data_IF_506125017790
#
_entry.id   IF_506125017790
#
_cell.length_a   1.000
_cell.length_b   1.000
_cell.length_c   1.000
_cell.angle_alpha   90.00
_cell.angle_beta   90.00
_cell.angle_gamma   90.00
#
_symmetry.space_group_name_H-M   'P 1'
#
loop_
_entity.id
_entity.type
_entity.pdbx_description
1 polymer ?
#
# COMPACT_ATOMS: atom_id res chain seq x y z
N UNK A 1 -30.56 35.41 -39.70
CA UNK A 1 -30.33 35.78 -38.48
C UNK A 1 -30.55 34.69 -37.39
N UNK A 2 -29.00 33.91 -37.30
CA UNK A 2 -29.06 33.31 -36.59
C UNK A 2 -28.33 33.37 -35.45
N UNK A 3 -29.22 33.02 -34.17
CA UNK A 3 -28.80 33.78 -33.12
C UNK A 3 -28.97 32.53 -31.86
N UNK A 4 -28.22 31.85 -31.23
CA UNK A 4 -27.77 31.65 -29.55
C UNK A 4 -28.65 29.60 -29.42
N UNK A 5 -28.20 28.87 -29.90
CA UNK A 5 -27.58 27.35 -29.26
C UNK A 5 -27.23 27.44 -28.39
N UNK A 6 -27.39 27.07 -27.18
CA UNK A 6 -26.69 27.07 -25.76
C UNK A 6 -25.29 26.89 -25.66
N UNK A 7 -24.45 27.53 -25.30
CA UNK A 7 -22.98 26.92 -25.22
C UNK A 7 -23.01 26.95 -23.45
N UNK A 8 -23.81 26.81 -22.81
CA UNK A 8 -23.98 26.73 -21.36
C UNK A 8 -23.76 26.13 -20.40
N UNK A 9 -24.36 24.71 -21.01
CA UNK A 9 -24.49 23.50 -20.47
C UNK A 9 -23.05 22.67 -20.49
N UNK A 10 -22.13 23.10 -20.90
CA UNK A 10 -20.94 22.73 -21.20
C UNK A 10 -19.55 23.12 -20.50
N UNK A 11 -19.84 23.48 -18.77
CA UNK A 11 -19.00 23.59 -17.92
C UNK A 11 -19.50 22.75 -16.59
N UNK A 12 -18.54 22.04 -16.10
CA UNK A 12 -18.53 20.82 -14.96
C UNK A 12 -19.28 19.82 -15.34
N UNK A 13 -18.65 18.98 -16.21
CA UNK A 13 -18.22 17.90 -16.22
C UNK A 13 -16.68 17.56 -15.84
N UNK A 14 -16.45 17.81 -14.41
CA UNK A 14 -15.22 17.75 -13.42
C UNK A 14 -15.18 16.23 -13.82
N UNK A 15 -13.85 15.27 -13.83
CA UNK A 15 -13.70 14.52 -14.34
C UNK A 15 -13.67 13.83 -12.67
N UNK A 16 -14.85 13.29 -11.99
CA UNK A 16 -15.34 12.79 -10.97
C UNK A 16 -14.42 11.30 -10.74
N UNK A 17 -13.72 11.21 -9.87
CA UNK A 17 -12.95 10.01 -9.30
C UNK A 17 -13.90 8.94 -9.49
N UNK A 18 -14.10 7.74 -9.98
CA UNK A 18 -14.60 6.51 -10.12
C UNK A 18 -14.71 5.81 -8.74
N UNK A 19 -15.60 5.68 -7.97
CA UNK A 19 -16.06 5.61 -6.94
C UNK A 19 -15.43 4.12 -6.20
N UNK A 20 -15.33 2.93 -7.15
CA UNK A 20 -14.41 2.25 -7.10
C UNK A 20 -12.36 2.53 -6.80
N UNK A 21 -12.46 3.66 -7.43
CA UNK A 21 -11.35 3.88 -7.37
C UNK A 21 -10.76 4.94 -5.84
N UNK A 22 -11.82 5.22 -5.12
CA UNK A 22 -12.01 6.12 -3.85
C UNK A 22 -11.95 4.69 -3.28
N UNK A 23 -12.78 4.02 -2.94
CA UNK A 23 -12.54 2.47 -2.29
C UNK A 23 -11.48 2.39 -2.31
N UNK A 24 -10.92 1.56 -3.46
CA UNK A 24 -9.22 1.03 -3.49
C UNK A 24 -8.17 2.24 -2.93
N UNK A 25 -8.45 3.19 -3.21
CA UNK A 25 -7.53 4.56 -2.59
C UNK A 25 -7.88 4.35 -1.04
N UNK A 26 -8.85 4.35 -0.01
CA UNK A 26 -9.38 4.16 0.95
C UNK A 26 -8.70 2.98 1.64
N UNK A 27 -8.61 1.80 1.24
CA UNK A 27 -8.37 0.42 1.71
C UNK A 27 -6.74 0.46 1.50
N UNK A 28 -5.93 1.07 0.58
CA UNK A 28 -4.78 0.95 0.66
C UNK A 28 -4.14 2.20 1.80
N UNK A 29 -5.23 2.87 2.13
CA UNK A 29 -4.16 4.37 2.82
C UNK A 29 -4.68 3.50 4.38
N UNK A 30 -5.83 3.03 4.92
CA UNK A 30 -5.88 2.05 5.66
C UNK A 30 -4.87 1.05 6.48
N UNK A 31 -4.89 0.49 4.95
CA UNK A 31 -3.65 -0.70 5.13
C UNK A 31 -2.25 -0.06 5.60
N UNK A 32 -1.89 1.04 4.76
CA UNK A 32 -0.45 1.85 5.34
C UNK A 32 -0.81 2.13 6.87
N UNK A 33 -1.64 2.50 7.44
CA UNK A 33 -1.93 3.55 8.49
C UNK A 33 -1.45 2.30 9.33
N UNK A 34 -2.26 0.64 9.18
CA UNK A 34 -2.71 -0.32 10.53
C UNK A 34 -0.72 -0.91 9.92
N UNK A 35 -0.22 -1.15 8.96
CA UNK A 35 0.79 -1.49 8.79
C UNK A 35 2.12 -0.76 9.39
N UNK A 36 1.99 0.37 9.54
CA UNK A 36 2.96 1.58 10.42
C UNK A 36 3.01 1.31 11.68
N UNK A 37 1.74 1.58 12.04
CA UNK A 37 1.11 1.31 13.58
C UNK A 37 1.81 0.03 14.01
N UNK A 38 1.38 -1.27 13.61
CA UNK A 38 2.11 -2.65 14.31
C UNK A 38 3.78 -3.27 13.88
N UNK A 39 4.01 -2.12 12.80
CA UNK A 39 5.34 -2.56 12.97
C UNK A 39 6.26 -1.51 13.84
N UNK A 40 5.64 0.12 13.61
CA UNK A 40 6.69 1.11 15.01
C UNK A 40 6.25 0.77 15.69
N UNK A 41 5.81 0.24 16.75
CA UNK A 41 5.18 0.07 17.85
C UNK A 41 6.06 -1.04 18.04
N UNK A 42 6.62 -2.27 17.50
CA UNK A 42 7.36 -3.37 17.78
C UNK A 42 9.07 -2.63 17.96
N UNK A 43 9.45 -1.70 16.65
CA UNK A 43 10.44 -1.38 16.70
C UNK A 43 10.53 -0.53 17.77
N UNK A 44 9.96 0.27 18.09
CA UNK A 44 10.23 1.03 19.23
C UNK A 44 11.37 0.55 20.58
N UNK A 45 10.93 -0.82 20.91
CA UNK A 45 11.23 -1.19 22.15
C UNK A 45 12.45 -1.92 21.20
N UNK A 46 13.61 -1.55 20.43
CA UNK A 46 15.42 -1.31 20.59
C UNK A 46 15.80 0.05 20.49
N UNK A 47 15.06 1.20 20.89
CA UNK A 47 15.12 2.19 20.89
C UNK A 47 15.44 2.96 22.73
N UNK A 48 16.59 3.48 23.38
CA UNK A 48 17.16 4.44 22.69
C UNK A 48 18.45 3.59 22.31
N UNK A 49 19.05 2.55 22.41
CA UNK A 49 20.33 1.31 21.99
C UNK A 49 20.36 1.32 21.45
N UNK A 50 21.05 0.16 20.69
CA UNK A 50 21.36 -0.55 19.70
C UNK A 50 20.23 -1.09 18.41
N UNK A 51 19.31 -0.11 18.02
CA UNK A 51 18.55 -0.08 17.23
C UNK A 51 18.88 -1.58 16.10
N UNK A 52 19.41 -0.96 15.22
CA UNK A 52 20.00 -1.74 13.84
C UNK A 52 20.86 -3.12 14.27
N UNK A 53 21.38 -3.42 15.40
CA UNK A 53 22.38 -4.61 15.55
C UNK A 53 21.23 -5.34 16.23
N UNK A 54 20.87 -5.21 17.18
CA UNK A 54 19.99 -5.80 18.02
C UNK A 54 18.27 -6.16 17.89
N UNK A 55 18.11 -5.84 16.70
CA UNK A 55 16.73 -5.65 15.81
C UNK A 55 17.32 -7.37 15.05
N UNK A 56 18.37 -7.32 14.04
CA UNK A 56 18.98 -7.76 12.95
C UNK A 56 19.80 -9.01 13.69
N UNK A 57 19.31 -9.32 15.11
CA UNK A 57 20.15 -10.64 15.58
C UNK A 57 18.83 -11.21 16.11
N UNK A 58 17.78 -10.69 16.67
CA UNK A 58 16.62 -11.02 16.48
C UNK A 58 15.50 -11.85 15.67
N UNK A 59 16.11 -10.80 14.46
CA UNK A 59 15.12 -12.33 12.61
C UNK A 59 15.94 -12.98 13.21
N UNK A 60 17.57 -13.09 13.49
CA UNK A 60 17.99 -14.55 13.25
C UNK A 60 17.79 -15.56 14.28
N UNK A 61 16.66 -15.66 15.30
CA UNK A 61 16.80 -15.95 16.76
C UNK A 61 16.16 -17.48 16.26
N UNK A 62 14.97 -17.54 15.88
CA UNK A 62 14.01 -18.47 15.78
C UNK A 62 14.02 -19.03 14.39
N UNK A 63 13.70 -20.04 13.97
CA UNK A 63 13.25 -20.62 12.55
C UNK A 63 12.42 -19.63 11.60
N UNK A 64 11.39 -19.55 12.28
CA UNK A 64 10.01 -18.94 12.35
C UNK A 64 10.23 -17.50 11.99
N UNK A 65 11.46 -16.34 12.67
CA UNK A 65 11.98 -15.26 11.98
C UNK A 65 12.79 -15.16 11.06
N UNK A 66 13.64 -16.30 11.27
CA UNK A 66 14.51 -16.72 9.72
C UNK A 66 13.28 -16.65 8.35
N UNK A 67 12.45 -17.95 8.50
CA UNK A 67 11.44 -17.43 7.93
C UNK A 67 10.64 -16.46 7.19
N UNK A 68 10.23 -16.02 8.00
CA UNK A 68 9.35 -14.51 7.62
C UNK A 68 10.49 -13.41 7.25
N UNK A 69 11.68 -13.22 7.85
CA UNK A 69 13.05 -12.46 7.27
C UNK A 69 13.36 -12.77 5.63
N UNK A 70 13.11 -13.94 5.45
CA UNK A 70 13.47 -14.24 3.88
C UNK A 70 12.25 -14.17 2.82
N UNK A 71 11.26 -14.13 3.71
CA UNK A 71 9.83 -14.34 3.08
C UNK A 71 9.71 -12.98 2.72
N UNK A 72 9.80 -12.08 3.44
CA UNK A 72 9.83 -10.35 3.57
C UNK A 72 10.64 -9.93 2.82
N UNK A 73 12.01 -10.32 3.01
CA UNK A 73 12.62 -9.45 1.96
C UNK A 73 13.22 -10.29 0.39
N UNK A 74 12.57 -10.99 0.31
CA UNK A 74 12.06 -11.40 -1.58
C UNK A 74 10.60 -10.97 -2.12
N UNK A 75 9.91 -10.68 -0.73
CA UNK A 75 8.27 -10.08 -1.51
C UNK A 75 8.83 -8.28 -1.78
N UNK A 76 9.51 -7.68 -0.32
CA UNK A 76 10.28 -6.76 -0.95
C UNK A 76 11.15 -6.22 -2.14
N UNK A 77 11.77 -7.28 -2.60
CA UNK A 77 12.46 -7.18 -3.87
C UNK A 77 11.90 -6.80 -5.20
N UNK A 78 10.41 -7.99 -4.77
CA UNK A 78 9.35 -7.85 -6.07
C UNK A 78 8.18 -7.27 -5.81
N UNK A 79 8.41 -6.09 -4.73
CA UNK A 79 7.22 -5.24 -4.76
C UNK A 79 8.88 -3.61 -5.52
N UNK A 80 9.83 -3.75 -4.80
CA UNK A 80 10.79 -2.67 -4.98
C UNK A 80 10.52 -2.51 -6.77
N UNK A 81 10.62 -3.60 -7.35
CA UNK A 81 10.50 -3.73 -9.00
C UNK A 81 9.51 -3.42 -9.66
N UNK A 82 8.21 -4.11 -8.92
CA UNK A 82 7.21 -3.51 -9.15
C UNK A 82 6.74 -1.70 -9.56
N UNK A 83 7.23 -1.71 -8.32
CA UNK A 83 6.92 -0.06 -8.22
C UNK A 83 7.94 0.86 -8.80
N UNK A 84 9.49 0.38 -9.51
CA UNK A 84 10.20 1.19 -10.23
C UNK A 84 9.39 1.14 -11.53
N UNK A 85 9.01 -0.35 -11.99
CA UNK A 85 8.31 -0.21 -13.47
C UNK A 85 7.21 0.28 -13.47
N UNK A 86 6.47 0.21 -12.88
CA UNK A 86 5.24 1.12 -12.82
C UNK A 86 5.44 2.57 -12.56
N UNK A 87 6.48 2.64 -11.87
CA UNK A 87 6.56 4.56 -11.82
C UNK A 87 6.97 4.79 -12.93
N UNK A 88 7.61 3.90 -14.07
CA UNK A 88 8.39 4.57 -15.08
C UNK A 88 7.07 4.16 -16.37
N UNK A 89 6.27 3.53 -16.21
CA UNK A 89 4.87 3.50 -16.86
C UNK A 89 3.97 4.34 -16.70
N UNK A 90 3.61 4.86 -15.66
CA UNK A 90 2.79 5.93 -15.53
C UNK A 90 3.68 7.48 -15.34
N UNK A 91 5.17 7.09 -15.18
CA UNK A 91 5.57 8.57 -15.10
C UNK A 91 5.60 9.37 -13.27
N UNK A 92 5.46 8.05 -12.29
CA UNK A 92 5.25 8.31 -11.34
C UNK A 92 6.86 8.96 -10.89
N UNK A 93 6.88 10.63 -10.41
CA UNK A 93 8.06 11.71 -10.35
C UNK A 93 8.93 10.69 -9.21
N UNK A 94 8.91 10.23 -7.87
CA UNK A 94 9.13 10.05 -6.95
C UNK A 94 9.56 8.72 -6.21
N UNK A 95 9.26 7.62 -7.03
CA UNK A 95 9.58 6.27 -6.79
C UNK A 95 10.51 5.74 -5.63
N UNK A 96 11.55 6.68 -6.08
CA UNK A 96 12.83 6.56 -4.48
C UNK A 96 12.61 7.02 -3.23
N UNK A 97 11.79 7.82 -3.09
CA UNK A 97 11.17 8.37 -2.28
C UNK A 97 10.21 7.17 -1.13
N UNK A 98 9.65 6.58 -1.62
CA UNK A 98 8.50 5.26 -0.90
C UNK A 98 9.66 4.24 -1.20
N UNK A 99 10.73 3.88 -1.95
CA UNK A 99 11.16 2.93 -1.79
C UNK A 99 12.47 3.37 0.08
N UNK A 100 13.06 4.26 -0.62
CA UNK A 100 14.02 4.86 0.74
C UNK A 100 13.29 4.74 2.06
N UNK A 101 12.08 5.22 2.00
CA UNK A 101 11.23 5.58 3.04
C UNK A 101 10.50 4.47 3.70
N UNK A 102 10.31 2.98 2.79
CA UNK A 102 10.08 1.46 3.45
C UNK A 102 11.11 1.35 3.75
N UNK A 103 12.13 1.12 3.46
CA UNK A 103 13.57 0.69 4.36
C UNK A 103 14.16 1.20 5.58
N UNK A 104 13.55 2.80 5.65
CA UNK A 104 13.21 3.65 6.65
C UNK A 104 11.91 3.17 7.79
N UNK A 105 10.94 3.07 7.64
CA UNK A 105 9.83 2.77 8.06
C UNK A 105 9.35 1.43 8.22
N UNK A 106 8.70 0.68 6.96
CA UNK A 106 8.12 -0.41 6.80
C UNK A 106 7.65 -0.31 4.89
N UNK A 107 8.10 -1.50 4.45
CA UNK A 107 7.29 -1.59 3.41
C UNK A 107 5.61 -2.06 3.32
N UNK A 108 5.14 -1.94 4.41
CA UNK A 108 3.95 -2.40 4.29
C UNK A 108 3.07 -0.89 4.79
N UNK A 109 3.65 -0.04 4.65
CA UNK A 109 3.59 1.67 4.85
C UNK A 109 3.77 2.15 3.84
N UNK A 110 5.32 1.74 2.55
CA UNK A 110 5.15 2.90 1.79
C UNK A 110 4.77 2.14 0.64
N UNK A 111 4.61 0.86 0.48
CA UNK A 111 3.91 0.09 -0.93
C UNK A 111 2.53 0.22 -1.29
N UNK A 112 1.89 0.35 -0.21
CA UNK A 112 0.05 1.03 0.17
C UNK A 112 0.08 2.43 -0.77
N UNK A 113 1.19 3.00 0.17
CA UNK A 113 0.85 4.19 -0.55
C UNK A 113 1.42 4.92 -2.10
N UNK A 114 2.31 3.68 -2.36
CA UNK A 114 2.30 3.81 -4.03
C UNK A 114 1.66 3.73 -4.90
N UNK A 115 0.59 1.98 -4.60
CA UNK A 115 -0.22 1.98 -5.05
C UNK A 115 -1.64 3.20 -5.37
N UNK A 116 -1.42 3.43 -3.88
CA UNK A 116 -2.10 5.10 -4.27
C UNK A 116 -2.20 6.02 -5.51
N UNK A 117 -0.47 6.33 -5.31
CA UNK A 117 0.08 7.22 -6.40
C UNK A 117 -0.41 6.59 -7.86
N UNK A 118 -0.41 5.43 -7.96
CA UNK A 118 0.07 4.45 -9.43
C UNK A 118 -1.36 4.31 -9.75
N UNK A 119 -2.65 4.31 -8.53
CA UNK A 119 -3.91 4.29 -9.23
C UNK A 119 -4.67 5.29 -9.41
N UNK A 120 -3.73 6.62 -9.45
CA UNK A 120 -4.62 7.83 -9.62
C UNK A 120 -3.89 8.34 -10.95
N UNK A 121 -3.37 7.63 -11.28
CA UNK A 121 -2.52 7.83 -12.58
C UNK A 121 -2.95 6.64 -13.91
N UNK A 122 -3.97 5.66 -13.37
CA UNK A 122 -4.51 4.79 -14.23
C UNK A 122 -5.78 5.25 -15.16
N UNK A 123 -6.01 5.19 -16.30
CA UNK A 123 -7.18 5.55 -17.16
C UNK A 123 -8.46 5.00 -15.88
N UNK A 124 -9.64 5.87 -16.46
CA UNK A 124 -10.86 5.53 -16.24
C UNK A 124 -11.15 4.30 -16.43
N UNK A 125 -10.73 3.81 -17.14
CA UNK A 125 -11.45 2.43 -17.99
C UNK A 125 -10.54 1.18 -17.64
N UNK A 126 -9.58 1.47 -16.54
CA UNK A 126 -9.27 0.73 -15.69
C UNK A 126 -9.51 0.07 -14.83
N UNK A 127 -11.14 0.46 -14.23
CA UNK A 127 -11.81 0.05 -12.99
C UNK A 127 -11.53 -1.49 -12.71
N UNK A 128 -11.50 -2.35 -11.90
CA UNK A 128 -11.42 -3.51 -11.71
C UNK A 128 -13.13 -3.84 -11.61
N UNK A 129 -13.64 -4.93 -12.27
CA UNK A 129 -14.84 -5.60 -11.96
C UNK A 129 -14.60 -6.57 -11.00
N UNK A 130 -14.86 -7.00 -10.00
CA UNK A 130 -14.34 -7.71 -8.68
C UNK A 130 -16.15 -8.47 -8.65
N UNK A 131 -15.88 -9.75 -8.66
CA UNK A 131 -16.70 -10.81 -9.02
C UNK A 131 -17.57 -10.89 -7.07
N UNK A 132 -18.92 -11.23 -6.60
CA UNK A 132 -18.82 -12.04 -5.52
C UNK A 132 -18.20 -12.55 -4.87
N UNK A 133 -17.49 -13.46 -4.97
CA UNK A 133 -16.22 -14.24 -4.87
C UNK A 133 -15.19 -13.15 -4.67
N UNK A 134 -14.89 -12.75 -5.16
CA UNK A 134 -13.54 -11.74 -4.47
C UNK A 134 -13.51 -11.28 -3.85
N UNK A 135 -14.62 -10.22 -3.82
CA UNK A 135 -14.98 -9.92 -2.55
C UNK A 135 -15.21 -10.39 -1.38
N UNK A 136 -16.01 -11.06 -1.32
CA UNK A 136 -15.75 -12.46 -0.03
C UNK A 136 -14.55 -13.15 0.57
N UNK A 137 -13.86 -13.29 -0.42
CA UNK A 137 -12.70 -14.12 -0.50
C UNK A 137 -11.35 -12.64 0.04
N UNK A 138 -11.43 -11.52 -0.63
CA UNK A 138 -10.85 -10.30 0.64
C UNK A 138 -11.18 -9.90 1.34
N UNK A 139 -12.54 -10.04 1.95
CA UNK A 139 -13.09 -9.78 3.46
C UNK A 139 -12.52 -10.25 4.22
N UNK A 140 -12.91 -11.77 3.53
CA UNK A 140 -12.53 -13.27 4.76
C UNK A 140 -10.88 -13.06 5.01
N UNK A 141 -9.86 -12.88 3.66
CA UNK A 141 -8.66 -12.59 4.24
C UNK A 141 -8.53 -11.44 4.66
N UNK A 142 -8.77 -10.31 4.97
CA UNK A 142 -8.89 -9.03 5.86
C UNK A 142 -9.09 -8.96 6.61
N UNK A 143 -10.11 -10.04 7.05
CA UNK A 143 -10.58 -10.41 8.74
C UNK A 143 -9.50 -11.36 9.52
N UNK A 144 -8.52 -12.50 8.38
CA UNK A 144 -7.52 -13.10 9.21
C UNK A 144 -6.66 -12.55 9.75
N UNK A 145 -6.10 -11.75 8.04
CA UNK A 145 -4.75 -11.05 8.64
C UNK A 145 -4.89 -9.70 9.86
N UNK A 146 -6.09 -9.13 9.95
CA UNK A 146 -6.31 -8.59 11.26
C UNK A 146 -6.32 -8.98 12.82
N UNK A 147 -7.16 -10.57 12.94
CA UNK A 147 -6.97 -11.23 13.69
C UNK A 147 -5.45 -11.86 13.83
N UNK A 148 -5.00 -11.83 13.18
CA UNK A 148 -3.27 -11.99 12.86
C UNK A 148 -2.59 -11.42 13.37
N UNK A 149 -2.43 -10.15 12.92
CA UNK A 149 -1.46 -8.86 13.80
C UNK A 149 -2.36 -8.71 15.18
N UNK A 150 -3.63 -8.79 15.74
CA UNK A 150 -3.98 -8.51 16.73
C UNK A 150 -3.48 -9.98 17.90
N UNK A 151 -2.97 -10.81 17.64
CA UNK A 151 -2.76 -11.72 17.95
C UNK A 151 -1.16 -11.95 18.19
N UNK A 152 -0.56 -11.64 17.44
CA UNK A 152 0.55 -11.43 17.28
C UNK A 152 1.19 -10.31 18.33
N UNK A 153 0.17 -8.75 18.38
CA UNK A 153 0.63 -7.94 19.63
C UNK A 153 0.00 -7.99 20.88
N UNK A 154 -0.94 -8.85 20.76
CA UNK A 154 -1.61 -8.74 22.37
C UNK A 154 -0.71 -10.56 23.04
N UNK A 155 -0.31 -11.05 22.60
CA UNK A 155 0.39 -12.88 23.06
C UNK A 155 1.43 -12.40 22.80
#
# INVERSE_FOLDING_TARGET
>A
MGRGMGSSDQIDQEPSIPTSRKVLCLVYGAIAVVGLIATWTNNLAYLPDRFLPDFLTDLTVTPAARSYTGDLLLLTLAAVIFMVVEARRHAIRFVWLYIVGGLATAIAFTFPLFLIARELRLPASSAPRLRLSDRVLLILAAVVVIAHVVWVNVG
#
